data_IF_160517212482
#
_entry.id   IF_160517212482
#
_cell.length_a   1.000
_cell.length_b   1.000
_cell.length_c   1.000
_cell.angle_alpha   90.00
_cell.angle_beta   90.00
_cell.angle_gamma   90.00
#
_symmetry.space_group_name_H-M   'P 1'
#
loop_
_entity.id
_entity.type
_entity.pdbx_description
1 polymer ?
#
# COMPACT_ATOMS: atom_id res chain seq x y z
N UNK A 1 4.24 9.42 11.20
CA UNK A 1 4.16 11.03 10.78
C UNK A 1 4.25 11.44 12.24
N UNK A 2 4.25 12.73 11.91
CA UNK A 2 3.85 13.68 13.37
C UNK A 2 2.39 14.09 13.63
N UNK A 3 2.17 14.32 14.98
CA UNK A 3 0.58 14.21 15.46
C UNK A 3 -0.22 14.88 14.52
N UNK A 4 0.23 15.93 14.35
CA UNK A 4 -0.87 16.88 13.92
C UNK A 4 -0.92 16.69 12.16
N UNK A 5 0.10 15.88 11.47
CA UNK A 5 -0.76 15.30 10.36
C UNK A 5 -1.93 14.40 10.21
N UNK A 6 -1.27 13.66 11.34
CA UNK A 6 -2.54 12.59 11.63
C UNK A 6 -3.96 13.13 11.95
N UNK A 7 -3.75 14.64 12.89
CA UNK A 7 -4.95 14.81 13.61
C UNK A 7 -5.84 15.87 11.86
N UNK A 8 -4.94 15.93 10.73
CA UNK A 8 -5.62 16.56 9.91
C UNK A 8 -5.80 15.76 9.17
N UNK A 9 -5.46 14.31 8.42
CA UNK A 9 -5.81 13.14 8.24
C UNK A 9 -7.78 12.69 8.74
N UNK A 10 -7.36 12.76 9.86
CA UNK A 10 -8.78 12.13 10.63
C UNK A 10 -9.82 13.16 10.32
N UNK A 11 -9.58 14.43 10.64
CA UNK A 11 -10.46 15.31 9.91
C UNK A 11 -11.07 15.35 9.21
N UNK A 12 -9.74 15.56 8.17
CA UNK A 12 -10.36 15.66 6.67
C UNK A 12 -11.10 14.32 6.09
N UNK A 13 -10.56 13.40 7.29
CA UNK A 13 -11.64 12.01 6.25
C UNK A 13 -13.04 11.90 7.09
N UNK A 14 -13.05 12.63 7.98
CA UNK A 14 -14.48 12.57 9.02
C UNK A 14 -15.29 13.73 7.91
N UNK A 15 -14.76 15.02 7.72
CA UNK A 15 -15.50 15.75 6.95
C UNK A 15 -15.62 15.32 5.80
N UNK A 16 -15.03 14.77 5.14
CA UNK A 16 -15.41 13.88 3.85
C UNK A 16 -16.39 12.44 4.00
N UNK A 17 -16.53 11.68 4.89
CA UNK A 17 -17.03 11.02 5.26
C UNK A 17 -18.61 11.47 5.83
N UNK A 18 -18.65 12.36 6.28
CA UNK A 18 -20.05 12.88 6.76
C UNK A 18 -21.06 12.94 5.55
N UNK A 19 -20.07 13.74 4.41
CA UNK A 19 -21.49 13.69 3.09
C UNK A 19 -22.10 12.16 2.36
N UNK A 20 -20.54 11.55 3.07
CA UNK A 20 -20.83 9.82 2.17
C UNK A 20 -22.34 9.13 3.00
N UNK A 21 -21.84 9.31 4.54
CA UNK A 21 -22.76 9.48 5.91
C UNK A 21 -23.93 10.02 5.11
N UNK A 22 -24.24 11.17 4.90
CA UNK A 22 -25.66 11.77 4.57
C UNK A 22 -26.40 11.51 3.53
N UNK A 23 -25.59 11.16 2.18
CA UNK A 23 -26.25 10.37 0.93
C UNK A 23 -26.64 9.42 1.63
N UNK A 24 -25.98 8.27 2.14
CA UNK A 24 -26.62 7.56 3.22
C UNK A 24 -27.64 7.41 3.49
N UNK A 25 -27.69 8.06 5.03
CA UNK A 25 -28.72 8.71 5.49
C UNK A 25 -30.29 8.73 4.60
N UNK A 26 -29.81 9.58 3.52
CA UNK A 26 -31.16 10.61 2.60
C UNK A 26 -31.49 8.97 1.76
N UNK A 27 -30.70 8.09 1.21
CA UNK A 27 -30.83 6.99 0.45
C UNK A 27 -31.65 5.75 1.26
N UNK A 28 -31.52 5.95 2.56
CA UNK A 28 -32.42 4.85 3.85
C UNK A 28 -33.59 5.39 4.00
N UNK A 29 -33.42 6.62 4.33
CA UNK A 29 -34.66 7.48 4.73
C UNK A 29 -35.86 7.95 3.39
N UNK A 30 -35.30 8.30 2.11
CA UNK A 30 -36.39 9.00 1.31
C UNK A 30 -35.90 7.71 0.10
N UNK A 31 -35.50 6.89 -0.23
CA UNK A 31 -35.01 5.40 -0.86
C UNK A 31 -35.04 6.26 -2.39
N UNK A 32 -35.91 5.82 -3.23
CA UNK A 32 -35.75 6.89 -4.90
C UNK A 32 -36.11 8.55 -5.16
N UNK A 33 -36.56 8.74 -4.41
CA UNK A 33 -36.45 10.41 -3.90
C UNK A 33 -35.05 10.87 -3.53
N UNK A 34 -34.69 9.94 -2.96
CA UNK A 34 -33.17 10.27 -1.96
C UNK A 34 -32.15 11.53 -3.09
N UNK A 35 -31.67 11.43 -3.92
CA UNK A 35 -31.40 12.35 -4.94
C UNK A 35 -32.50 13.47 -5.48
N UNK A 36 -33.56 13.24 -5.84
CA UNK A 36 -34.26 14.74 -5.69
C UNK A 36 -34.55 15.80 -4.64
N UNK A 37 -34.68 15.09 -3.63
CA UNK A 37 -34.18 15.62 -2.35
C UNK A 37 -33.05 16.32 -2.30
N UNK A 38 -32.17 15.54 -2.43
CA UNK A 38 -31.07 16.55 -2.02
C UNK A 38 -30.20 17.05 -2.96
N UNK A 39 -30.90 17.30 -3.90
CA UNK A 39 -30.16 18.74 -5.16
C UNK A 39 -31.52 19.50 -5.21
N UNK A 40 -32.13 19.63 -3.99
CA UNK A 40 -33.02 21.02 -4.35
C UNK A 40 -33.08 21.92 -3.32
N UNK A 41 -33.42 23.00 -3.20
CA UNK A 41 -33.51 23.98 -2.22
C UNK A 41 -32.22 24.26 -1.41
N UNK A 42 -31.99 24.14 -0.30
CA UNK A 42 -30.71 24.35 0.52
C UNK A 42 -29.64 23.08 -0.04
N UNK A 43 -30.10 22.45 -0.58
CA UNK A 43 -29.77 20.96 -0.72
C UNK A 43 -28.51 21.27 -1.89
N UNK A 44 -28.87 22.51 -3.09
CA UNK A 44 -28.54 22.50 -4.38
C UNK A 44 -26.89 22.16 -4.54
N UNK A 45 -25.99 22.66 -3.15
CA UNK A 45 -24.73 22.53 -3.53
C UNK A 45 -24.54 21.46 -3.32
N UNK A 46 -24.78 20.29 -3.00
CA UNK A 46 -24.58 19.01 -2.60
C UNK A 46 -24.07 18.16 -3.73
N UNK A 47 -24.82 17.73 -4.58
CA UNK A 47 -24.37 17.16 -6.00
C UNK A 47 -22.86 17.36 -6.35
N UNK A 48 -22.15 18.64 -6.35
CA UNK A 48 -20.96 19.23 -6.74
C UNK A 48 -20.10 18.59 -5.59
N UNK A 49 -20.26 18.54 -4.20
CA UNK A 49 -19.70 18.50 -3.10
C UNK A 49 -19.52 17.08 -3.17
N UNK A 50 -20.55 16.10 -3.67
CA UNK A 50 -20.09 14.65 -3.65
C UNK A 50 -19.44 13.89 -4.65
N UNK A 51 -19.63 14.96 -5.82
CA UNK A 51 -18.57 14.74 -7.29
C UNK A 51 -17.33 15.03 -6.75
N UNK A 52 -17.08 16.75 -5.76
CA UNK A 52 -15.83 16.64 -6.09
C UNK A 52 -15.15 16.05 -5.39
N UNK A 53 -15.41 15.48 -3.82
CA UNK A 53 -15.16 14.68 -2.78
C UNK A 53 -14.89 13.44 -3.12
N UNK A 54 -15.44 12.48 -3.97
CA UNK A 54 -15.40 11.03 -4.67
C UNK A 54 -14.12 11.44 -5.53
N UNK A 55 -14.10 12.16 -6.60
CA UNK A 55 -12.94 12.46 -6.98
C UNK A 55 -11.59 12.88 -6.63
N UNK A 56 -11.65 13.66 -5.40
CA UNK A 56 -10.20 13.96 -4.26
C UNK A 56 -10.31 12.25 -3.63
N UNK A 57 -10.99 11.30 -3.35
CA UNK A 57 -10.80 10.17 -2.44
C UNK A 57 -10.32 9.09 -3.24
N UNK A 58 -11.13 8.82 -4.63
CA UNK A 58 -10.29 7.94 -5.97
C UNK A 58 -9.00 8.78 -6.06
N UNK A 59 -8.69 9.76 -6.21
CA UNK A 59 -6.75 10.08 -6.39
C UNK A 59 -6.31 9.85 -5.09
N UNK A 60 -6.68 9.95 -3.83
CA UNK A 60 -5.61 9.65 -3.07
C UNK A 60 -5.30 8.22 -2.86
N UNK A 61 -6.28 7.45 -3.20
CA UNK A 61 -6.23 5.59 -3.07
C UNK A 61 -5.49 5.51 -3.81
N UNK A 62 -5.31 6.08 -4.99
CA UNK A 62 -4.71 5.71 -6.76
C UNK A 62 -3.34 5.85 -6.38
N UNK A 63 -3.43 7.40 -5.26
CA UNK A 63 -1.84 7.65 -5.13
C UNK A 63 -1.45 6.83 -4.22
N UNK A 64 -1.70 6.34 -2.61
CA UNK A 64 -1.35 5.17 -2.05
C UNK A 64 -1.14 3.90 -2.90
N UNK A 65 -1.83 3.59 -3.40
CA UNK A 65 -1.57 2.20 -4.12
C UNK A 65 0.05 2.40 -5.09
N UNK A 66 0.16 3.48 -6.09
CA UNK A 66 0.55 3.84 -6.43
C UNK A 66 2.20 3.61 -5.96
N UNK A 67 2.36 4.51 -4.21
CA UNK A 67 3.13 4.56 -3.61
C UNK A 67 3.28 3.12 -2.96
N UNK A 68 2.49 2.16 -2.53
CA UNK A 68 3.11 0.98 -1.74
C UNK A 68 3.54 -0.26 -3.20
N UNK A 69 2.91 0.07 -4.82
CA UNK A 69 3.45 -0.73 -5.68
C UNK A 69 5.05 -0.08 -6.05
N UNK A 70 5.63 1.26 -6.35
CA UNK A 70 6.38 1.26 -5.99
C UNK A 70 7.44 0.99 -5.36
N UNK A 71 7.15 0.87 -3.72
CA UNK A 71 7.99 0.33 -2.79
C UNK A 71 8.32 -1.06 -2.83
N UNK A 72 7.21 -1.99 -3.22
CA UNK A 72 7.81 -3.24 -3.84
C UNK A 72 8.24 -3.51 -5.01
N UNK A 73 8.46 -2.78 -5.72
CA UNK A 73 9.67 -2.38 -6.87
C UNK A 73 10.94 -2.22 -6.37
N UNK A 74 10.55 -1.69 -5.73
CA UNK A 74 12.15 -1.14 -5.44
C UNK A 74 13.03 -2.00 -4.27
N UNK A 75 11.93 -2.18 -3.59
CA UNK A 75 12.72 -3.00 -2.14
C UNK A 75 12.83 -4.88 -2.20
N UNK A 76 11.91 -4.99 -3.21
CA UNK A 76 11.90 -6.25 -3.61
C UNK A 76 11.16 -7.36 -2.75
N UNK A 77 10.76 -6.37 -1.64
CA UNK A 77 9.97 -7.09 -1.11
C UNK A 77 8.77 -6.54 -0.27
N UNK A 78 7.88 -7.33 -0.10
CA UNK A 78 6.31 -6.94 0.81
C UNK A 78 6.50 -6.15 2.26
N UNK A 79 5.68 -4.70 1.80
CA UNK A 79 5.58 -3.86 2.71
C UNK A 79 5.23 -4.31 4.21
N UNK A 80 6.07 -4.25 5.30
CA UNK A 80 5.19 -5.49 6.37
C UNK A 80 4.94 -3.14 7.39
N UNK A 81 3.37 -3.65 7.87
CA UNK A 81 2.55 -2.43 8.46
C UNK A 81 3.39 -1.85 9.46
N UNK A 82 3.51 -0.82 9.81
CA UNK A 82 3.90 -0.32 11.13
C UNK A 82 2.90 -0.12 12.58
N UNK A 83 2.89 -0.10 13.70
CA UNK A 83 1.93 -0.19 14.61
C UNK A 83 0.29 0.78 14.23
N UNK A 84 -0.65 0.12 14.49
CA UNK A 84 -1.51 0.22 13.71
C UNK A 84 -2.59 1.38 15.05
N UNK A 85 -3.56 2.45 14.96
CA UNK A 85 -3.51 3.19 15.93
C UNK A 85 -5.24 1.70 16.34
N UNK A 86 -5.41 2.53 17.59
CA UNK A 86 -6.74 1.79 18.17
C UNK A 86 -7.69 2.04 17.61
N UNK A 87 -8.58 0.78 16.64
CA UNK A 87 -9.65 0.68 16.16
C UNK A 87 -10.45 1.53 16.44
N UNK A 88 -11.28 1.33 17.97
CA UNK A 88 -12.29 1.76 18.83
C UNK A 88 -12.16 3.42 18.80
N UNK A 89 -10.86 3.42 19.04
CA UNK A 89 -10.59 4.98 19.72
C UNK A 89 -10.86 6.08 18.27
N UNK A 90 -10.23 5.54 17.22
CA UNK A 90 -10.22 5.68 16.07
C UNK A 90 -11.56 6.01 14.87
N UNK A 91 -12.24 4.52 15.75
CA UNK A 91 -14.05 4.89 15.37
C UNK A 91 -14.49 5.80 16.20
N UNK A 92 -14.81 6.13 17.12
CA UNK A 92 -15.38 7.21 18.00
C UNK A 92 -14.90 8.81 17.93
N UNK A 93 -14.00 8.91 17.32
CA UNK A 93 -13.31 9.75 16.79
C UNK A 93 -14.26 10.25 15.15
N UNK A 94 -13.93 9.62 14.19
CA UNK A 94 -14.46 9.69 13.41
C UNK A 94 -16.06 9.87 13.03
N UNK A 95 -16.42 8.83 13.96
CA UNK A 95 -18.15 8.73 13.81
C UNK A 95 -18.66 9.88 14.76
N UNK A 96 -18.31 10.08 16.14
CA UNK A 96 -18.70 11.78 16.58
C UNK A 96 -18.15 13.12 15.80
N UNK A 97 -17.23 13.40 14.73
CA UNK A 97 -17.13 14.74 13.82
C UNK A 97 -18.31 14.19 13.09
N UNK A 98 -18.43 13.40 12.52
CA UNK A 98 -19.76 13.07 11.33
C UNK A 98 -20.74 13.19 11.50
N UNK A 99 -21.23 12.42 12.93
CA UNK A 99 -22.60 12.84 13.29
C UNK A 99 -22.58 14.40 13.73
N UNK A 100 -21.67 14.81 14.40
CA UNK A 100 -21.58 16.40 14.86
C UNK A 100 -21.85 17.08 13.44
N UNK A 101 -21.18 17.01 12.48
CA UNK A 101 -20.86 17.80 11.60
C UNK A 101 -22.73 17.25 10.26
N UNK A 102 -23.14 16.35 10.39
CA UNK A 102 -24.54 16.13 9.79
C UNK A 102 -25.55 16.28 10.38
N UNK A 103 -25.40 16.12 11.81
CA UNK A 103 -26.62 17.35 12.51
C UNK A 103 -26.92 18.41 12.62
N UNK A 104 -25.33 19.27 12.26
CA UNK A 104 -25.00 20.57 11.73
C UNK A 104 -25.50 21.07 10.79
N UNK A 105 -25.28 20.24 9.63
CA UNK A 105 -25.67 20.65 7.96
C UNK A 105 -27.15 20.88 8.32
N UNK A 106 -28.36 19.47 9.10
CA UNK A 106 -29.67 19.45 8.66
C UNK A 106 -30.46 20.79 9.56
N UNK A 107 -29.27 21.28 11.04
CA UNK A 107 -30.06 21.96 11.39
C UNK A 107 -29.84 23.73 10.46
N UNK A 108 -28.44 24.00 9.96
CA UNK A 108 -28.26 24.94 9.37
C UNK A 108 -29.42 25.08 8.39
N UNK A 109 -29.43 24.12 7.74
CA UNK A 109 -30.20 23.57 6.24
C UNK A 109 -31.70 24.30 6.65
N UNK A 110 -32.17 23.63 7.76
CA UNK A 110 -33.79 23.53 7.91
C UNK A 110 -33.65 25.26 8.12
N UNK A 111 -32.88 26.11 8.80
CA UNK A 111 -33.14 27.16 9.08
C UNK A 111 -33.02 27.80 7.95
N UNK A 112 -31.83 28.09 7.12
CA UNK A 112 -32.04 28.51 5.97
C UNK A 112 -33.22 28.00 5.16
N UNK A 113 -33.69 27.33 5.05
CA UNK A 113 -35.23 27.10 4.35
C UNK A 113 -36.51 27.29 4.75
N UNK A 114 -36.34 28.01 6.23
CA UNK A 114 -37.39 28.10 6.88
C UNK A 114 -38.46 27.31 7.17
N UNK A 115 -38.18 25.88 7.35
CA UNK A 115 -38.46 24.78 7.80
C UNK A 115 -38.19 24.14 9.00
N UNK A 116 -39.19 23.35 9.96
CA UNK A 116 -38.79 22.61 11.29
C UNK A 116 -37.40 22.03 11.14
N UNK A 117 -37.08 22.18 12.09
CA UNK A 117 -35.36 21.34 12.78
C UNK A 117 -36.19 20.19 12.95
N UNK A 118 -35.18 19.22 12.56
CA UNK A 118 -36.18 17.84 12.86
C UNK A 118 -35.49 17.53 14.37
N UNK A 119 -36.33 16.81 15.01
CA UNK A 119 -35.61 16.58 16.26
C UNK A 119 -34.78 15.57 16.80
N UNK A 120 -34.21 16.07 17.85
CA UNK A 120 -32.72 15.09 18.16
C UNK A 120 -32.88 13.83 17.74
N UNK A 121 -33.80 12.91 18.53
CA UNK A 121 -33.83 11.86 18.23
C UNK A 121 -34.18 11.52 16.88
N UNK A 122 -34.53 12.06 15.79
CA UNK A 122 -34.62 11.65 14.53
C UNK A 122 -33.63 11.89 13.73
N UNK A 123 -32.19 13.53 14.13
CA UNK A 123 -31.25 13.33 14.03
C UNK A 123 -29.77 12.73 14.33
N UNK A 124 -30.39 11.95 15.73
CA UNK A 124 -29.38 10.66 16.16
C UNK A 124 -29.67 9.45 15.16
N UNK A 125 -30.85 8.97 14.98
CA UNK A 125 -31.01 8.37 14.46
C UNK A 125 -30.94 7.96 12.69
N UNK A 126 -31.01 8.83 12.17
CA UNK A 126 -31.05 8.83 11.07
C UNK A 126 -29.64 9.24 10.55
N UNK A 127 -28.94 10.19 11.65
CA UNK A 127 -26.96 10.34 11.89
C UNK A 127 -26.40 9.10 11.60
N UNK A 128 -27.03 8.54 13.32
CA UNK A 128 -26.22 6.95 13.39
C UNK A 128 -26.47 5.82 12.38
N UNK A 129 -27.23 5.97 11.57
CA UNK A 129 -27.57 4.46 10.72
C UNK A 129 -26.49 5.29 9.70
N UNK A 130 -26.30 6.82 9.46
CA UNK A 130 -25.86 7.25 7.87
C UNK A 130 -23.98 6.75 7.94
N UNK A 131 -23.59 7.87 9.43
CA UNK A 131 -22.36 7.65 9.55
C UNK A 131 -21.76 6.70 10.54
N UNK A 132 -22.33 6.08 10.98
CA UNK A 132 -21.68 4.62 11.37
C UNK A 132 -21.10 4.18 10.36
N UNK A 133 -21.99 3.35 9.27
CA UNK A 133 -20.90 2.33 8.40
C UNK A 133 -20.16 3.15 8.05
N UNK A 134 -19.66 4.35 7.29
CA UNK A 134 -19.07 5.30 6.21
C UNK A 134 -17.75 5.56 7.65
N UNK A 135 -18.37 5.46 8.98
CA UNK A 135 -16.90 5.90 9.96
C UNK A 135 -16.69 4.64 10.00
N UNK A 136 -16.70 3.16 10.19
CA UNK A 136 -16.52 1.93 10.15
C UNK A 136 -15.44 2.03 8.85
N UNK A 137 -15.68 2.11 7.78
CA UNK A 137 -14.85 2.28 6.89
C UNK A 137 -13.99 3.33 6.60
N UNK A 138 -13.90 3.89 6.92
CA UNK A 138 -13.14 5.31 6.81
C UNK A 138 -11.70 4.38 8.15
N UNK A 139 -12.44 4.24 8.99
CA UNK A 139 -11.18 4.32 10.12
C UNK A 139 -10.39 2.65 9.77
N UNK A 140 -11.15 1.64 8.88
CA UNK A 140 -10.56 0.48 8.37
C UNK A 140 -9.45 1.21 6.78
N UNK A 141 -9.74 2.21 6.51
CA UNK A 141 -9.27 3.06 5.40
C UNK A 141 -7.89 4.09 5.94
N UNK A 142 -8.02 4.37 7.27
CA UNK A 142 -6.99 5.43 7.66
C UNK A 142 -6.32 4.20 8.48
N UNK A 143 -6.59 3.39 8.94
CA UNK A 143 -5.75 1.90 9.74
C UNK A 143 -5.15 1.38 8.51
N UNK A 144 -5.07 1.25 7.10
CA UNK A 144 -4.91 0.60 6.22
C UNK A 144 -3.75 1.22 5.40
N UNK A 145 -4.18 2.68 5.27
CA UNK A 145 -3.38 3.70 4.39
C UNK A 145 -2.38 4.37 5.54
N UNK A 146 -2.74 4.45 6.82
CA UNK A 146 -1.18 4.71 7.70
C UNK A 146 -0.56 4.13 7.72
N UNK A 147 -1.04 2.43 7.94
CA UNK A 147 0.45 1.41 7.86
C UNK A 147 1.06 0.94 6.85
N UNK A 148 0.11 1.17 5.65
CA UNK A 148 1.03 0.81 4.39
C UNK A 148 1.74 1.66 3.50
N UNK A 149 1.68 3.20 4.07
CA UNK A 149 2.11 4.54 3.04
C UNK A 149 2.88 5.02 3.57
N UNK A 150 3.12 4.70 5.08
CA UNK A 150 4.26 4.85 6.30
C UNK A 150 5.33 4.07 5.77
N UNK A 151 5.02 2.74 5.82
CA UNK A 151 6.31 1.54 5.44
C UNK A 151 6.58 1.54 3.88
N UNK A 152 6.15 1.99 3.20
CA UNK A 152 6.19 2.35 1.22
C UNK A 152 7.07 3.63 1.38
N UNK A 153 6.94 4.50 1.97
CA UNK A 153 7.50 6.30 1.96
C UNK A 153 9.16 5.90 2.85
N UNK A 154 9.04 5.02 3.67
CA UNK A 154 10.32 4.92 4.45
C UNK A 154 11.15 3.85 3.48
N UNK A 155 10.65 2.86 2.52
CA UNK A 155 10.93 1.44 2.04
C UNK A 155 11.92 2.52 0.43
N UNK A 156 11.39 3.35 0.26
CA UNK A 156 11.40 4.03 -0.97
C UNK A 156 12.83 4.98 -0.70
N UNK A 157 12.48 5.87 0.58
CA UNK A 157 13.65 6.29 0.99
C UNK A 157 15.16 5.91 1.22
N UNK A 158 14.92 4.98 1.92
CA UNK A 158 16.13 3.90 2.39
C UNK A 158 16.67 3.55 0.79
N UNK A 159 15.58 2.69 0.09
CA UNK A 159 16.44 2.86 -1.60
C UNK A 159 16.98 3.54 -2.07
N UNK A 160 16.57 4.89 -1.99
CA UNK A 160 16.76 6.09 -2.93
C UNK A 160 18.37 6.54 -2.21
N UNK A 161 18.28 6.29 -0.99
CA UNK A 161 19.94 6.69 -0.19
C UNK A 161 20.85 5.45 -0.84
N UNK A 162 20.36 4.21 -0.58
CA UNK A 162 21.42 3.33 -0.88
C UNK A 162 21.62 3.48 -2.48
N UNK A 163 20.63 3.81 -3.70
CA UNK A 163 21.57 4.26 -4.77
C UNK A 163 22.11 5.18 -5.09
N UNK A 164 22.20 6.34 -3.81
CA UNK A 164 22.83 7.53 -3.88
C UNK A 164 24.22 6.96 -3.20
N UNK A 165 24.30 6.27 -2.23
CA UNK A 165 25.52 5.80 -1.57
C UNK A 165 25.68 4.64 -2.27
N UNK A 166 25.69 4.30 -3.05
CA UNK A 166 26.47 3.26 -3.96
C UNK A 166 28.00 3.68 -4.32
N UNK A 167 28.89 2.56 -3.51
CA UNK A 167 30.26 2.76 -3.96
C UNK A 167 30.47 2.37 -5.74
N UNK A 168 31.16 3.34 -6.84
CA UNK A 168 31.49 2.63 -7.88
C UNK A 168 32.05 1.39 -8.04
N UNK A 169 31.34 0.20 -8.76
CA UNK A 169 31.50 -0.73 -8.74
C UNK A 169 33.15 -0.92 -8.96
N UNK A 170 34.01 -1.29 -7.70
CA UNK A 170 34.96 -1.47 -8.24
C UNK A 170 35.08 -2.99 -8.94
N UNK A 171 35.81 -3.15 -10.01
CA UNK A 171 36.17 -3.80 -10.74
C UNK A 171 37.22 -5.10 -9.56
N UNK A 172 36.54 -5.79 -9.22
CA UNK A 172 37.06 -6.97 -8.78
C UNK A 172 37.68 -7.79 -9.98
N UNK A 173 39.07 -7.50 -9.96
CA UNK A 173 39.55 -8.56 -11.13
C UNK A 173 39.96 -9.79 -10.32
N UNK A 174 38.87 -10.69 -10.43
CA UNK A 174 38.96 -11.94 -9.89
C UNK A 174 40.22 -12.48 -10.99
N UNK A 175 41.43 -12.81 -10.35
CA UNK A 175 42.79 -13.39 -11.19
C UNK A 175 42.39 -15.03 -11.07
N UNK A 176 41.41 -15.21 -12.43
CA UNK A 176 41.81 -15.97 -12.68
C UNK A 176 42.81 -17.25 -12.32
N UNK A 177 43.18 -17.68 -11.47
CA UNK A 177 44.17 -18.77 -11.40
C UNK A 177 43.68 -19.84 -11.93
N UNK A 178 44.41 -19.68 -13.34
CA UNK A 178 44.42 -21.39 -13.89
C UNK A 178 44.80 -22.18 -13.08
N UNK A 179 44.11 -23.43 -12.32
CA UNK A 179 44.36 -24.36 -11.94
C UNK A 179 44.95 -24.96 -13.63
N UNK A 180 46.43 -25.46 -13.08
CA UNK A 180 46.43 -26.59 -14.25
C UNK A 180 46.46 -27.72 -14.44
N UNK A 181 45.68 -28.20 -15.22
CA UNK A 181 44.88 -29.34 -15.41
C UNK A 181 45.78 -30.24 -15.38
N UNK A 182 45.46 -31.20 -13.86
CA UNK A 182 46.63 -31.88 -13.68
C UNK A 182 46.92 -33.30 -15.07
N UNK A 183 45.67 -33.36 -15.56
CA UNK A 183 44.99 -34.10 -16.74
C UNK A 183 46.36 -34.17 -17.79
N UNK A 184 46.80 -33.29 -18.26
CA UNK A 184 47.82 -32.91 -19.29
C UNK A 184 48.92 -32.85 -18.89
N UNK A 185 49.48 -32.77 -17.54
CA UNK A 185 50.98 -33.02 -16.46
C UNK A 185 50.68 -34.38 -17.02
N UNK A 186 49.84 -35.58 -16.89
CA UNK A 186 49.95 -36.72 -16.60
C UNK A 186 50.51 -37.58 -17.78
N UNK A 187 49.49 -37.01 -18.86
CA UNK A 187 49.33 -37.56 -20.29
C UNK A 187 50.79 -37.58 -20.56
N UNK A 188 51.49 -36.51 -20.30
CA UNK A 188 53.18 -36.30 -20.90
C UNK A 188 53.61 -37.59 -20.54
N UNK A 189 53.97 -38.21 -19.44
CA UNK A 189 54.54 -38.86 -18.53
C UNK A 189 53.81 -40.47 -19.16
N UNK A 190 52.98 -40.69 -19.00
CA UNK A 190 52.32 -41.91 -19.88
C UNK A 190 53.09 -42.14 -21.58
N UNK A 191 53.53 -41.28 -22.08
CA UNK A 191 54.29 -41.51 -23.46
C UNK A 191 55.56 -41.85 -23.62
N UNK A 192 56.24 -41.89 -22.30
CA UNK A 192 57.93 -41.93 -22.24
C UNK A 192 58.39 -43.60 -22.28
N UNK A 193 57.32 -44.45 -21.19
CA UNK A 193 57.86 -45.07 -20.33
C UNK A 193 56.86 -46.43 -21.42
N UNK A 194 56.85 -46.50 -22.51
CA UNK A 194 56.44 -47.56 -23.28
C UNK A 194 57.36 -48.00 -24.14
N UNK A 195 58.33 -47.41 -24.90
CA UNK A 195 59.36 -48.08 -25.76
C UNK A 195 60.40 -48.74 -25.07
N UNK A 196 60.39 -49.97 -24.54
CA UNK A 196 61.36 -50.57 -24.82
C UNK A 196 60.97 -51.99 -23.86
N UNK A 197 60.45 -52.90 -25.03
CA UNK A 197 60.93 -54.31 -24.79
C UNK A 197 60.70 -55.08 -26.62
N UNK A 198 61.47 -55.18 -27.45
CA UNK A 198 61.26 -56.09 -28.25
C UNK A 198 61.21 -57.35 -28.11
N UNK A 199 60.35 -58.28 -28.95
CA UNK A 199 60.45 -59.81 -28.68
C UNK A 199 61.72 -60.45 -28.32
N UNK A 200 61.83 -61.51 -27.63
CA UNK A 200 63.15 -62.45 -27.21
C UNK A 200 63.44 -63.47 -28.20
N UNK A 201 64.74 -62.95 -27.99
CA UNK A 201 65.38 -64.57 -29.81
C UNK A 201 65.12 -65.56 -28.61
N UNK A 202 64.49 -66.47 -29.67
CA UNK A 202 64.44 -67.87 -29.42
C UNK A 202 65.81 -68.66 -29.80
N UNK A 203 66.71 -69.18 -28.45
CA UNK A 203 67.75 -70.33 -28.67
C UNK A 203 67.63 -71.31 -29.14
N UNK A 204 68.46 -71.76 -30.16
CA UNK A 204 68.30 -73.14 -31.10
C UNK A 204 68.84 -74.32 -30.33
N UNK A 205 68.78 -74.75 -29.90
CA UNK A 205 69.39 -76.29 -29.23
C UNK A 205 69.58 -77.39 -30.38
N UNK A 206 70.58 -77.59 -30.83
CA UNK A 206 71.04 -78.75 -31.46
C UNK A 206 71.43 -80.51 -30.85
N UNK A 207 70.62 -81.45 -31.17
CA UNK A 207 70.75 -82.25 -30.62
C UNK A 207 71.21 -83.60 -31.91
N UNK A 208 72.93 -84.12 -31.73
CA UNK A 208 73.03 -84.97 -32.07
C UNK A 208 74.37 -84.98 -33.76
#
# INVERSE_FOLDING_TARGET
MSGSRKAVAVVGLALVGSQAGHLLAYQMRFGAAAQQVQSTGAHSYFPLLVKTTLGAIAAAVLAGLLLVGLARVLGGRRVRPVSRPSFVGLLAVLFTIQLAVFAGQEVVEALIAGSPVGSAPDLLLWGALGQLPVAVIATLALRWLGAHVESAVGSIRDAVAALRAAPLPALTARAAYATPDRALLMSRVAGTSLAKRGPPSSLHISTH
#
